data_IF_157173185764
#
_entry.id   IF_157173185764
#
_cell.length_a   1.000
_cell.length_b   1.000
_cell.length_c   1.000
_cell.angle_alpha   90.00
_cell.angle_beta   90.00
_cell.angle_gamma   90.00
#
_symmetry.space_group_name_H-M   'P 1'
#
loop_
_entity.id
_entity.type
_entity.pdbx_description
1 polymer ?
#
# COMPACT_ATOMS: atom_id res chain seq x y z
N UNK A 1 -15.69 0.50 0.53
CA UNK A 1 -14.94 0.93 2.00
C UNK A 1 -14.04 1.19 2.18
N UNK A 2 -13.21 0.77 1.46
CA UNK A 2 -11.46 0.96 1.48
C UNK A 2 -10.87 2.47 1.27
N UNK A 3 -11.94 3.33 0.07
CA UNK A 3 -11.55 4.45 0.00
C UNK A 3 -12.06 5.37 0.88
N UNK A 4 -12.90 4.83 2.17
CA UNK A 4 -13.30 5.77 2.15
C UNK A 4 -12.72 5.90 4.18
N UNK A 5 -11.61 5.54 3.97
CA UNK A 5 -10.22 5.23 5.60
C UNK A 5 -10.00 6.85 5.17
N UNK A 6 -9.53 7.62 4.17
CA UNK A 6 -9.25 9.04 4.05
C UNK A 6 -10.11 9.88 4.20
N UNK A 7 -11.47 9.46 4.06
CA UNK A 7 -12.75 10.74 4.00
C UNK A 7 -12.01 11.46 5.44
N UNK A 8 -12.23 12.87 4.95
CA UNK A 8 -12.24 14.52 5.77
C UNK A 8 -13.07 14.22 7.11
N UNK A 9 -14.59 13.46 7.15
CA UNK A 9 -15.29 13.20 8.38
C UNK A 9 -15.20 12.24 8.68
N UNK A 10 -15.00 12.34 9.89
CA UNK A 10 -14.60 10.89 10.85
C UNK A 10 -16.03 10.25 11.36
N UNK A 11 -17.27 11.01 10.87
CA UNK A 11 -18.50 9.95 10.92
C UNK A 11 -18.31 9.08 9.79
N UNK A 12 -18.09 9.21 8.60
CA UNK A 12 -18.24 8.50 7.12
C UNK A 12 -17.58 7.76 7.71
N UNK A 13 -15.62 7.82 8.18
CA UNK A 13 -14.73 6.88 8.39
C UNK A 13 -15.34 5.86 9.45
N UNK A 14 -16.13 5.92 10.28
CA UNK A 14 -15.99 5.18 11.72
C UNK A 14 -17.29 4.38 11.08
N UNK A 15 -18.70 4.90 9.87
CA UNK A 15 -19.38 4.02 9.60
C UNK A 15 -18.92 3.07 8.47
N UNK A 16 -18.20 3.34 7.80
CA UNK A 16 -17.34 2.38 6.64
C UNK A 16 -16.12 1.45 7.44
N UNK A 17 -15.64 1.79 8.46
CA UNK A 17 -15.10 0.68 9.58
C UNK A 17 -15.99 -0.46 10.30
N UNK A 18 -17.30 0.24 10.88
CA UNK A 18 -17.73 -0.84 11.22
C UNK A 18 -18.90 -1.37 10.64
N UNK A 19 -19.14 -1.14 8.99
CA UNK A 19 -19.74 -1.98 8.37
C UNK A 19 -18.54 -2.77 7.47
N UNK A 20 -17.42 -2.79 7.34
CA UNK A 20 -16.27 -3.56 6.94
C UNK A 20 -15.77 -4.90 8.30
N UNK A 21 -16.03 -4.32 9.09
CA UNK A 21 -15.99 -5.12 10.82
C UNK A 21 -17.18 -6.25 10.44
N UNK A 22 -18.73 -5.68 10.27
CA UNK A 22 -19.76 -6.66 9.97
C UNK A 22 -19.58 -7.66 8.88
N UNK A 23 -18.84 -6.82 7.40
CA UNK A 23 -18.90 -7.90 6.18
C UNK A 23 -17.72 -9.02 6.65
N UNK A 24 -16.62 -8.66 7.64
CA UNK A 24 -16.15 -9.64 7.90
C UNK A 24 -16.55 -11.13 8.98
N UNK A 25 -17.27 -10.21 9.86
CA UNK A 25 -18.44 -11.26 10.42
C UNK A 25 -18.80 -12.37 9.90
N UNK A 26 -19.69 -11.80 8.26
CA UNK A 26 -20.34 -12.20 7.49
C UNK A 26 -19.85 -13.63 7.21
N UNK A 27 -18.42 -13.06 6.61
CA UNK A 27 -17.48 -13.78 5.79
C UNK A 27 -16.62 -14.71 6.33
N UNK A 28 -16.99 -14.76 8.24
CA UNK A 28 -15.65 -15.11 8.55
C UNK A 28 -15.59 -16.86 8.14
N UNK A 29 -16.00 -17.82 8.11
CA UNK A 29 -15.75 -19.33 7.98
C UNK A 29 -15.79 -19.20 6.26
N UNK A 30 -16.30 -18.31 5.16
CA UNK A 30 -15.49 -18.71 4.22
C UNK A 30 -13.78 -18.26 4.12
N UNK A 31 -13.59 -16.92 4.59
CA UNK A 31 -12.19 -16.55 4.58
C UNK A 31 -11.70 -17.12 5.65
N UNK A 32 -11.88 -18.26 6.88
CA UNK A 32 -11.31 -19.03 7.19
C UNK A 32 -11.05 -20.03 6.27
N UNK A 33 -11.78 -20.77 5.86
CA UNK A 33 -11.50 -21.92 5.08
C UNK A 33 -10.92 -21.89 3.75
N UNK A 34 -10.72 -20.65 3.13
CA UNK A 34 -9.51 -20.26 2.45
C UNK A 34 -8.31 -20.46 2.81
N UNK A 35 -8.27 -19.55 3.71
CA UNK A 35 -6.59 -19.17 4.41
C UNK A 35 -6.28 -20.43 5.00
N UNK A 36 -6.93 -21.23 5.96
CA UNK A 36 -6.42 -22.77 5.57
C UNK A 36 -6.20 -23.21 4.69
N UNK A 37 -6.91 -23.30 3.56
CA UNK A 37 -6.61 -24.03 2.19
C UNK A 37 -5.11 -23.57 1.84
N UNK A 38 -5.29 -22.49 1.36
CA UNK A 38 -3.29 -21.92 0.84
C UNK A 38 -2.68 -21.88 2.11
N UNK A 39 -2.68 -21.72 3.42
CA UNK A 39 -1.42 -22.04 4.64
C UNK A 39 -1.30 -23.53 4.39
N UNK A 40 -2.47 -24.54 4.39
CA UNK A 40 -1.96 -25.94 4.26
C UNK A 40 -0.97 -26.56 2.99
N UNK A 41 -1.17 -25.86 1.53
CA UNK A 41 -0.44 -25.81 0.78
C UNK A 41 0.70 -25.59 1.24
N UNK A 42 1.05 -24.56 1.86
CA UNK A 42 2.01 -23.78 1.82
C UNK A 42 3.16 -24.61 2.86
N UNK A 43 2.46 -25.12 3.53
CA UNK A 43 3.21 -25.99 4.95
C UNK A 43 3.60 -27.42 4.42
N UNK A 44 2.54 -27.84 3.31
CA UNK A 44 2.84 -29.16 2.52
C UNK A 44 4.00 -29.10 1.78
N UNK A 45 4.06 -27.98 0.63
CA UNK A 45 4.98 -27.77 0.13
C UNK A 45 6.49 -27.58 0.57
N UNK A 46 6.22 -26.78 2.02
CA UNK A 46 7.63 -26.46 2.31
C UNK A 46 8.17 -27.77 3.16
N UNK A 47 7.41 -28.93 4.07
CA UNK A 47 8.30 -30.11 3.94
C UNK A 47 8.46 -31.00 3.08
N UNK A 48 7.43 -31.08 1.61
CA UNK A 48 8.36 -31.55 1.08
C UNK A 48 9.23 -31.33 -0.15
N UNK A 49 9.80 -29.84 0.32
CA UNK A 49 11.09 -29.39 0.07
C UNK A 49 12.30 -29.19 0.38
N UNK A 50 11.85 -30.02 1.85
CA UNK A 50 12.71 -29.78 2.95
C UNK A 50 13.60 -28.65 3.31
N UNK A 51 12.21 -27.49 3.39
CA UNK A 51 12.32 -26.03 4.20
C UNK A 51 12.58 -26.07 5.64
N UNK A 52 13.43 -25.00 5.95
CA UNK A 52 13.51 -25.02 7.90
C UNK A 52 12.00 -25.01 8.39
N UNK A 53 11.96 -23.66 7.88
CA UNK A 53 10.29 -22.99 8.14
C UNK A 53 9.47 -22.41 7.05
N UNK A 54 8.67 -21.42 7.57
CA UNK A 54 7.56 -21.48 6.40
C UNK A 54 8.12 -19.14 6.16
N UNK A 55 9.36 -19.03 6.78
CA UNK A 55 9.60 -18.11 6.39
C UNK A 55 10.74 -18.38 5.01
N UNK A 56 11.58 -19.66 5.29
CA UNK A 56 12.77 -20.01 3.93
C UNK A 56 12.15 -19.61 2.65
N UNK A 57 11.25 -19.81 1.99
CA UNK A 57 10.64 -19.71 0.74
C UNK A 57 10.63 -17.73 0.62
N UNK A 58 9.90 -17.16 1.54
CA UNK A 58 10.01 -15.55 1.43
C UNK A 58 11.08 -14.81 1.77
N UNK A 59 12.79 -15.40 2.21
CA UNK A 59 13.85 -14.86 2.23
C UNK A 59 14.31 -15.25 0.80
N UNK A 60 14.17 -16.68 0.38
CA UNK A 60 14.76 -17.03 -1.03
C UNK A 60 14.30 -15.96 -1.82
N UNK A 61 12.90 -15.89 -1.72
CA UNK A 61 12.63 -14.59 -2.71
C UNK A 61 12.69 -13.66 -2.82
N UNK A 62 13.05 -12.91 -1.90
CA UNK A 62 13.38 -11.36 -1.63
C UNK A 62 14.59 -11.85 -1.70
N UNK A 63 16.04 -12.82 -1.84
CA UNK A 63 16.65 -12.54 -1.63
C UNK A 63 17.80 -12.04 -0.70
N UNK A 64 17.15 -12.41 0.41
CA UNK A 64 18.11 -11.60 1.95
C UNK A 64 18.39 -13.41 2.63
N UNK A 65 18.65 -13.10 3.70
CA UNK A 65 19.54 -13.95 4.52
C UNK A 65 18.82 -13.73 5.83
N UNK A 66 18.50 -14.46 6.99
CA UNK A 66 18.00 -14.40 8.12
C UNK A 66 18.57 -13.05 8.92
N UNK A 67 19.95 -13.07 9.13
CA UNK A 67 20.27 -11.85 9.62
C UNK A 67 20.36 -10.41 9.30
N UNK A 68 19.77 -10.34 7.74
CA UNK A 68 18.98 -9.63 6.89
C UNK A 68 17.75 -9.32 8.02
N UNK A 69 16.49 -9.79 7.57
CA UNK A 69 15.18 -9.65 8.22
C UNK A 69 15.62 -9.88 9.34
N UNK A 70 16.27 -10.04 10.44
CA UNK A 70 15.96 -10.04 12.08
C UNK A 70 16.94 -8.12 12.49
N UNK A 71 17.98 -8.07 11.08
CA UNK A 71 18.71 -6.38 11.26
C UNK A 71 17.18 -5.41 10.97
N UNK A 72 16.25 -6.08 10.10
CA UNK A 72 15.14 -5.01 9.70
C UNK A 72 14.35 -4.99 10.71
N UNK A 73 13.84 -6.08 11.57
CA UNK A 73 12.75 -5.81 11.86
C UNK A 73 13.08 -5.47 13.32
N UNK A 74 14.42 -5.91 14.18
CA UNK A 74 14.90 -4.64 15.12
C UNK A 74 15.26 -3.30 14.89
N UNK A 75 15.80 -2.80 13.74
CA UNK A 75 15.53 -1.25 13.69
C UNK A 75 13.83 -0.66 13.13
N UNK A 76 12.81 -1.56 12.92
CA UNK A 76 11.17 -1.24 13.14
C UNK A 76 11.05 -1.18 14.49
N UNK A 77 11.66 -2.29 15.45
CA UNK A 77 11.23 -2.47 16.71
C UNK A 77 11.69 -1.10 17.54
N UNK A 78 13.01 -0.95 17.36
CA UNK A 78 13.71 0.20 17.74
C UNK A 78 12.98 1.83 17.37
N UNK A 79 12.18 1.82 16.20
CA UNK A 79 11.73 2.78 15.85
C UNK A 79 10.43 3.25 16.47
N UNK A 80 9.52 1.69 16.75
CA UNK A 80 8.19 1.95 17.60
C UNK A 80 8.02 3.12 18.90
N UNK A 81 8.60 3.23 19.44
CA UNK A 81 8.48 4.64 20.28
C UNK A 81 7.92 6.08 19.17
N UNK A 82 8.87 6.24 18.33
CA UNK A 82 8.74 7.27 17.53
C UNK A 82 7.33 7.30 16.69
N UNK A 83 6.99 6.26 16.25
CA UNK A 83 5.72 6.06 15.97
C UNK A 83 4.53 6.20 16.63
N UNK A 84 4.36 6.19 17.77
CA UNK A 84 3.62 5.59 19.41
C UNK A 84 3.64 7.43 19.26
N UNK A 85 4.41 8.28 19.22
CA UNK A 85 4.76 9.87 19.51
C UNK A 85 3.88 10.42 18.70
N UNK A 86 3.98 9.83 17.37
CA UNK A 86 3.58 10.30 16.30
C UNK A 86 1.91 10.24 16.05
N UNK A 87 1.52 9.06 16.26
CA UNK A 87 -0.09 8.65 16.65
C UNK A 87 -0.52 9.51 17.68
N UNK A 88 -0.31 9.84 19.16
CA UNK A 88 -0.47 10.51 20.15
C UNK A 88 -0.40 11.87 19.35
N UNK A 89 0.29 12.27 18.63
CA UNK A 89 0.15 13.50 17.94
C UNK A 89 -0.80 13.79 17.25
N UNK A 90 -1.47 12.68 16.19
CA UNK A 90 -2.27 12.79 15.35
C UNK A 90 -3.36 12.66 15.84
N UNK A 91 -3.80 12.11 16.97
CA UNK A 91 -4.78 12.18 18.10
C UNK A 91 -5.10 13.54 18.47
N UNK A 92 -4.06 14.31 19.25
CA UNK A 92 -4.48 15.46 20.11
C UNK A 92 -4.64 16.20 18.38
N UNK A 93 -4.29 16.17 17.20
CA UNK A 93 -4.52 17.18 16.62
C UNK A 93 -6.24 16.87 15.84
N UNK A 94 -6.11 15.30 15.71
CA UNK A 94 -7.76 15.34 15.30
C UNK A 94 -8.68 15.31 16.59
N UNK A 95 -8.19 15.38 17.55
CA UNK A 95 -9.46 16.03 18.97
C UNK A 95 -10.16 14.53 19.47
N UNK A 96 -9.10 13.45 19.80
CA UNK A 96 -9.39 12.23 20.18
C UNK A 96 -7.66 12.13 21.55
N UNK A 97 -8.44 11.35 22.63
CA UNK A 97 -7.30 11.10 23.64
C UNK A 97 -6.63 9.99 23.16
N UNK A 98 -6.96 8.98 22.40
CA UNK A 98 -6.85 7.77 21.46
C UNK A 98 -6.97 7.89 20.11
N UNK A 99 -5.98 7.47 19.03
CA UNK A 99 -6.11 7.79 17.81
C UNK A 99 -7.19 6.49 17.68
N UNK A 100 -8.61 6.54 17.14
CA UNK A 100 -8.94 5.62 16.90
C UNK A 100 -8.52 4.45 15.89
N UNK A 101 -8.70 3.69 15.46
CA UNK A 101 -8.55 2.73 14.13
C UNK A 101 -9.25 2.98 13.06
N UNK A 102 -10.42 3.58 13.00
CA UNK A 102 -11.00 4.30 11.43
C UNK A 102 -10.35 5.48 11.32
N UNK A 103 -9.81 6.39 12.42
CA UNK A 103 -9.04 7.33 11.67
C UNK A 103 -6.94 7.57 11.80
N UNK A 104 -6.59 6.73 11.72
CA UNK A 104 -5.15 5.90 11.13
C UNK A 104 -5.03 6.56 9.93
N UNK A 105 -5.98 6.53 9.31
CA UNK A 105 -5.46 7.01 7.71
C UNK A 105 -6.01 8.51 7.40
N UNK A 106 -6.45 9.20 8.37
CA UNK A 106 -7.71 10.43 8.48
C UNK A 106 -6.35 11.99 8.10
N UNK A 107 -6.71 12.55 6.94
CA UNK A 107 -5.93 13.60 6.48
C UNK A 107 -5.71 14.46 7.50
N UNK A 108 -4.53 15.36 8.09
CA UNK A 108 -4.35 16.48 8.65
C UNK A 108 -4.07 17.57 7.93
N UNK A 109 -4.55 18.09 8.37
CA UNK A 109 -4.47 19.94 7.72
C UNK A 109 -4.83 20.06 6.21
N UNK A 110 -5.42 20.71 5.57
CA UNK A 110 -5.85 21.57 4.48
C UNK A 110 -5.55 21.61 3.22
N UNK A 111 -6.02 20.62 2.69
CA UNK A 111 -4.87 20.97 0.93
C UNK A 111 -6.10 21.51 0.18
N UNK A 112 -6.16 22.56 -0.58
CA UNK A 112 -7.36 22.70 -1.74
C UNK A 112 -7.12 22.75 -2.71
N UNK A 113 -5.83 22.52 -2.91
CA UNK A 113 -5.30 21.84 -4.65
C UNK A 113 -5.09 20.69 -5.48
N UNK A 114 -5.86 20.98 -6.15
CA UNK A 114 -6.51 20.13 -6.75
C UNK A 114 -5.31 20.28 -8.63
N UNK A 115 -5.04 19.05 -8.63
CA UNK A 115 -4.18 18.93 -10.19
C UNK A 115 -4.94 18.02 -10.57
N UNK A 116 -4.90 18.49 -12.13
CA UNK A 116 -5.41 17.99 -13.23
C UNK A 116 -4.57 16.85 -13.96
N UNK A 117 -4.44 16.02 -14.62
CA UNK A 117 -3.70 15.06 -15.02
C UNK A 117 -2.43 15.66 -15.66
N UNK A 118 -3.15 16.80 -16.92
CA UNK A 118 -1.68 17.27 -17.51
C UNK A 118 -0.98 18.23 -16.53
N UNK A 119 -1.39 18.67 -15.61
CA UNK A 119 -1.11 19.30 -14.69
C UNK A 119 0.03 18.57 -13.44
N UNK A 120 0.10 17.65 -12.97
CA UNK A 120 0.96 16.66 -12.88
C UNK A 120 1.78 15.94 -13.66
N UNK A 121 1.33 15.73 -14.47
CA UNK A 121 2.43 15.20 -15.96
C UNK A 121 3.89 16.16 -15.66
N UNK A 122 3.22 17.56 -16.20
CA UNK A 122 3.83 18.82 -15.99
C UNK A 122 4.77 19.23 -14.77
N UNK A 123 3.99 18.30 -14.01
CA UNK A 123 4.96 18.79 -12.40
C UNK A 123 6.04 17.55 -12.20
N UNK A 124 5.52 16.51 -12.72
CA UNK A 124 6.44 15.23 -12.73
C UNK A 124 7.66 15.36 -13.59
N UNK A 125 7.51 15.95 -14.76
CA UNK A 125 8.40 15.91 -16.00
C UNK A 125 9.74 17.37 -15.56
N UNK A 126 8.52 18.03 -14.80
CA UNK A 126 9.87 19.41 -14.23
C UNK A 126 10.48 18.53 -13.19
N UNK A 127 9.92 17.74 -12.41
CA UNK A 127 10.81 17.69 -11.29
C UNK A 127 11.45 16.31 -11.61
N UNK A 128 11.90 15.36 -12.35
CA UNK A 128 12.44 14.60 -12.87
C UNK A 128 13.92 15.50 -13.59
N UNK A 129 13.37 16.45 -14.67
CA UNK A 129 14.44 16.59 -15.58
C UNK A 129 15.59 18.12 -14.45
N UNK A 130 15.12 18.15 -12.57
CA UNK A 130 15.96 18.48 -12.05
C UNK A 130 17.17 17.60 -11.66
N UNK A 131 17.05 16.49 -11.62
CA UNK A 131 17.58 15.36 -11.56
C UNK A 131 18.34 14.75 -12.63
N UNK A 132 17.32 14.13 -13.21
CA UNK A 132 18.20 13.64 -14.89
C UNK A 132 17.31 14.07 -16.01
N UNK A 133 18.17 14.86 -17.14
CA UNK A 133 17.25 14.80 -18.32
C UNK A 133 16.90 13.11 -18.82
N UNK A 134 17.63 12.42 -18.90
CA UNK A 134 16.82 11.25 -18.81
C UNK A 134 16.19 10.32 -18.48
N UNK A 135 15.85 10.68 -17.18
CA UNK A 135 14.67 10.16 -16.33
C UNK A 135 13.38 10.84 -17.07
N UNK A 136 13.70 12.24 -17.07
CA UNK A 136 12.56 12.68 -17.57
C UNK A 136 11.54 12.80 -18.73
N UNK A 137 12.45 12.23 -19.37
CA UNK A 137 12.45 11.74 -21.71
C UNK A 137 12.18 10.31 -21.16
N UNK A 138 12.66 9.55 -20.29
CA UNK A 138 11.79 8.37 -20.31
C UNK A 138 10.63 8.24 -19.46
N UNK A 139 10.55 9.15 -18.85
CA UNK A 139 8.87 9.41 -17.97
C UNK A 139 7.82 9.95 -18.85
N UNK A 140 8.52 10.60 -19.97
CA UNK A 140 7.67 11.33 -20.87
C UNK A 140 7.26 10.38 -22.20
N UNK A 141 7.93 9.47 -22.12
CA UNK A 141 7.47 8.52 -22.98
C UNK A 141 6.08 7.61 -22.39
N UNK A 142 6.64 7.58 -21.41
CA UNK A 142 5.13 6.33 -20.31
C UNK A 142 4.04 7.53 -20.67
N UNK A 143 4.15 9.03 -20.65
CA UNK A 143 2.74 9.74 -20.84
C UNK A 143 2.60 9.70 -22.53
N UNK A 144 3.21 9.77 -23.59
CA UNK A 144 3.33 9.81 -25.00
C UNK A 144 2.25 8.51 -24.94
N UNK A 145 3.11 7.85 -24.64
CA UNK A 145 2.65 5.87 -25.19
C UNK A 145 1.51 5.39 -24.54
N UNK A 146 0.84 6.42 -23.27
CA UNK A 146 -0.54 6.13 -22.63
C UNK A 146 -0.24 4.81 -21.71
N UNK A 147 0.86 4.51 -20.89
CA UNK A 147 1.31 3.87 -20.59
C UNK A 147 0.75 3.57 -18.59
N UNK A 148 0.03 5.31 -18.77
CA UNK A 148 -0.46 5.17 -17.70
C UNK A 148 -1.95 5.53 -17.49
N UNK A 149 -2.73 4.58 -16.48
CA UNK A 149 -3.93 4.33 -16.58
C UNK A 149 -4.62 4.92 -14.82
N UNK A 150 -4.74 6.67 -15.25
CA UNK A 150 -4.94 7.40 -13.77
C UNK A 150 -6.79 7.66 -13.91
N UNK A 151 -7.71 7.36 -15.08
CA UNK A 151 -8.79 7.92 -14.88
C UNK A 151 -9.36 6.93 -13.88
N UNK A 152 -10.22 7.51 -13.32
CA UNK A 152 -11.67 6.80 -12.22
C UNK A 152 -12.67 6.56 -12.48
N UNK A 153 -13.00 5.70 -12.74
CA UNK A 153 -14.00 4.86 -13.23
C UNK A 153 -14.51 3.20 -12.73
N UNK A 154 -16.25 3.38 -12.50
CA UNK A 154 -16.66 1.89 -12.13
C UNK A 154 -16.02 1.13 -12.69
N UNK A 155 -15.75 0.42 -11.90
CA UNK A 155 -15.03 -1.43 -11.76
C UNK A 155 -13.28 -1.23 -11.68
N UNK A 156 -13.00 -0.05 -11.38
CA UNK A 156 -11.30 0.31 -11.67
C UNK A 156 -11.29 -0.37 -9.78
N UNK A 157 -10.17 -1.15 -9.62
CA UNK A 157 -9.32 -1.12 -8.41
C UNK A 157 -9.27 0.07 -7.41
N UNK A 158 -9.28 0.23 -6.45
CA UNK A 158 -8.47 1.36 -5.68
C UNK A 158 -6.85 1.21 -5.95
N UNK A 159 -6.18 1.99 -5.12
CA UNK A 159 -4.85 1.37 -5.11
C UNK A 159 -3.78 1.92 -6.36
N UNK A 160 -2.78 1.89 -6.67
CA UNK A 160 -1.82 2.05 -7.63
C UNK A 160 -0.57 1.03 -7.60
N UNK A 161 -0.30 0.25 -8.83
CA UNK A 161 0.82 -0.80 -9.52
C UNK A 161 1.57 -0.64 -10.86
N UNK A 162 2.41 -0.70 -10.47
CA UNK A 162 3.41 -0.88 -11.91
C UNK A 162 3.77 -2.18 -12.07
N UNK A 163 3.61 -2.60 -13.65
CA UNK A 163 3.95 -3.70 -14.16
C UNK A 163 4.73 -3.70 -15.31
N UNK A 164 6.38 -4.28 -15.16
CA UNK A 164 6.93 -4.89 -16.44
C UNK A 164 6.46 -5.51 -17.48
N UNK A 165 6.43 -5.57 -18.25
CA UNK A 165 6.24 -6.22 -19.79
C UNK A 165 7.57 -6.40 -20.46
N UNK A 166 8.19 -7.32 -20.25
CA UNK A 166 9.60 -7.12 -19.94
C UNK A 166 9.61 -7.92 -21.80
N UNK A 167 8.83 -8.72 -22.27
CA UNK A 167 8.90 -9.37 -23.84
C UNK A 167 8.65 -7.87 -24.57
N UNK A 168 8.52 -6.67 -24.21
CA UNK A 168 8.33 -5.49 -25.00
C UNK A 168 9.05 -4.34 -24.30
N UNK A 169 9.80 -4.96 -23.42
CA UNK A 169 10.86 -3.86 -22.46
C UNK A 169 9.35 -2.66 -22.25
N UNK A 170 8.31 -2.36 -21.78
CA UNK A 170 7.72 -1.47 -21.78
C UNK A 170 6.93 -1.64 -20.01
N UNK A 171 6.10 -0.93 -19.72
CA UNK A 171 5.25 -0.73 -18.70
C UNK A 171 4.09 -0.49 -18.60
N UNK A 172 3.62 -1.29 -17.47
CA UNK A 172 2.29 -0.40 -17.42
C UNK A 172 1.57 0.04 -15.89
N UNK A 173 1.03 1.36 -15.41
CA UNK A 173 0.95 1.74 -14.29
C UNK A 173 -0.71 2.19 -14.72
N UNK A 174 -0.87 1.53 -13.18
CA UNK A 174 -2.87 1.53 -12.76
C UNK A 174 -2.80 2.05 -11.73
#
# INVERSE_FOLDING_TARGET
LINLRSHPDASVRERAYKREQQVFEEMKEPLAACLNGVKGEVVTLDRKRGREDCLHSSLQMARIDRGTLEAMLGAIDDALPMFRRYFQAKARILGFEKLPWWSLFAPIGEVNKEYSFNEARDLILANFGTFSPELAEFAKGAFDKHWIDAEQRPGKRGGAFCMGLDAVQESRIM
#
